data_IF_933768419103
#
_entry.id   IF_933768419103
#
_cell.length_a   1.000
_cell.length_b   1.000
_cell.length_c   1.000
_cell.angle_alpha   90.00
_cell.angle_beta   90.00
_cell.angle_gamma   90.00
#
_symmetry.space_group_name_H-M   'P 1'
#
loop_
_entity.id
_entity.type
_entity.pdbx_description
1 polymer ?
#
# COMPACT_ATOMS: atom_id res chain seq x y z
N UNK A 1 3.19 -6.24 -15.93
CA UNK A 1 1.61 -5.62 -15.57
C UNK A 1 1.95 -4.33 -16.84
N UNK A 2 1.05 -3.72 -17.20
CA UNK A 2 0.82 -3.01 -17.51
C UNK A 2 0.58 -1.74 -16.76
N UNK A 3 1.19 -0.26 -16.44
CA UNK A 3 0.20 0.57 -15.20
C UNK A 3 -0.64 1.04 -16.19
N UNK A 4 -1.60 1.62 -15.22
CA UNK A 4 -2.78 2.49 -15.42
C UNK A 4 -2.40 3.62 -14.83
N UNK A 5 -2.80 4.60 -16.07
CA UNK A 5 -2.65 5.94 -15.55
C UNK A 5 -4.28 6.24 -14.99
N UNK A 6 -3.77 7.63 -14.29
CA UNK A 6 -5.58 8.40 -13.28
C UNK A 6 -6.29 8.45 -14.70
N UNK A 7 -6.07 8.77 -15.57
CA UNK A 7 -7.29 9.15 -16.65
C UNK A 7 -7.79 8.06 -17.28
N UNK A 8 -6.71 7.40 -17.80
CA UNK A 8 -7.16 5.62 -17.62
C UNK A 8 -8.04 4.95 -16.61
N UNK A 9 -7.95 5.10 -15.47
CA UNK A 9 -8.70 4.96 -14.18
C UNK A 9 -10.30 5.75 -14.37
N UNK A 10 -9.89 6.71 -14.24
CA UNK A 10 -10.94 7.93 -14.48
C UNK A 10 -12.56 7.17 -15.78
N UNK A 11 -11.71 6.98 -16.65
CA UNK A 11 -12.42 6.69 -18.05
C UNK A 11 -13.04 5.43 -18.04
N UNK A 12 -12.04 4.15 -16.87
CA UNK A 12 -12.46 2.91 -16.26
C UNK A 12 -13.50 2.83 -15.64
N UNK A 13 -13.58 3.79 -14.72
CA UNK A 13 -14.91 3.80 -13.57
C UNK A 13 -15.89 4.46 -13.97
N UNK A 14 -15.70 5.76 -15.13
CA UNK A 14 -17.16 6.16 -16.09
C UNK A 14 -17.97 5.08 -16.62
N UNK A 15 -17.07 4.43 -17.72
CA UNK A 15 -17.56 3.61 -18.18
C UNK A 15 -18.41 1.85 -17.07
N UNK A 16 -18.00 1.87 -15.85
CA UNK A 16 -18.05 0.71 -14.81
C UNK A 16 -16.86 -0.25 -15.38
N UNK A 17 -16.48 -0.54 -16.31
CA UNK A 17 -15.41 -1.02 -16.87
C UNK A 17 -14.05 -2.06 -14.83
N UNK A 18 -13.85 -0.84 -14.30
CA UNK A 18 -13.47 -1.21 -13.05
C UNK A 18 -14.32 -0.37 -12.07
N UNK A 19 -14.76 -0.78 -10.65
CA UNK A 19 -16.26 -0.85 -10.07
C UNK A 19 -15.42 -0.32 -8.59
N UNK A 20 -13.60 -1.47 -8.32
CA UNK A 20 -13.41 -1.35 -7.17
C UNK A 20 -12.04 -0.96 -7.58
N UNK A 21 -11.47 0.01 -6.22
CA UNK A 21 -9.54 -0.09 -6.22
C UNK A 21 -9.08 -0.89 -4.52
N UNK A 22 -8.52 -1.71 -4.91
CA UNK A 22 -7.49 -1.79 -3.55
C UNK A 22 -6.50 -0.99 -3.54
N UNK A 23 -6.67 -0.25 -2.46
CA UNK A 23 -6.17 0.32 -1.66
C UNK A 23 -5.02 -0.42 -0.45
N UNK A 24 -3.51 -0.56 -0.84
CA UNK A 24 -3.09 -1.33 0.04
C UNK A 24 -1.54 -1.23 -0.08
N UNK A 25 -0.93 -1.44 1.82
CA UNK A 25 0.61 -1.15 1.94
C UNK A 25 1.19 -3.01 2.07
N UNK A 26 2.65 -2.38 2.61
CA UNK A 26 3.36 -3.65 2.79
C UNK A 26 3.51 -3.81 4.04
N UNK A 27 3.18 -4.68 5.00
CA UNK A 27 2.88 -5.28 6.16
C UNK A 27 4.51 -5.54 6.38
N UNK A 28 4.63 -6.27 7.64
CA UNK A 28 6.09 -6.36 7.79
C UNK A 28 6.34 -8.27 7.42
N UNK A 29 5.62 -8.80 6.77
CA UNK A 29 5.67 -10.48 6.10
C UNK A 29 5.59 -10.39 4.53
N UNK A 30 5.71 -8.55 4.40
CA UNK A 30 5.77 -8.60 2.87
C UNK A 30 3.91 -8.98 2.53
N UNK A 31 3.62 -8.96 2.71
CA UNK A 31 2.00 -9.26 2.25
C UNK A 31 1.51 -7.83 1.95
N UNK A 32 0.33 -7.96 1.25
CA UNK A 32 -0.56 -6.67 0.65
C UNK A 32 -1.86 -6.51 1.87
N UNK A 33 -2.10 -6.00 2.86
CA UNK A 33 -3.25 -5.36 3.43
C UNK A 33 -3.50 -3.91 3.07
N UNK A 34 -4.58 -3.90 3.66
CA UNK A 34 -5.21 -2.59 3.73
C UNK A 34 -7.01 -2.77 3.26
N UNK A 35 -7.71 -2.00 2.40
CA UNK A 35 -8.68 -1.66 1.98
C UNK A 35 -9.45 -2.07 0.48
N UNK A 36 -10.90 -2.32 0.21
CA UNK A 36 -11.22 -2.13 -1.15
C UNK A 36 -12.33 -0.87 -1.23
N UNK A 37 -12.22 -0.57 -1.81
CA UNK A 37 -12.67 0.72 -2.28
C UNK A 37 -13.80 1.07 -3.40
N UNK A 38 -15.21 1.51 -3.03
CA UNK A 38 -15.69 1.61 -4.34
C UNK A 38 -14.99 2.83 -5.57
N UNK A 39 -14.88 2.62 -6.35
CA UNK A 39 -13.93 3.26 -7.73
C UNK A 39 -14.18 4.98 -8.06
N UNK A 40 -15.46 4.91 -7.99
CA UNK A 40 -15.97 6.21 -7.78
C UNK A 40 -15.66 7.32 -6.75
N UNK A 41 -15.53 6.51 -5.31
CA UNK A 41 -15.41 7.07 -4.64
C UNK A 41 -14.15 7.15 -4.33
N UNK A 42 -13.12 6.56 -4.81
CA UNK A 42 -11.51 6.34 -4.92
C UNK A 42 -11.12 7.52 -5.82
N UNK A 43 -11.58 7.83 -6.99
CA UNK A 43 -11.74 9.17 -7.70
C UNK A 43 -11.51 10.34 -7.15
N UNK A 44 -13.21 10.55 -6.28
CA UNK A 44 -13.56 11.29 -5.64
C UNK A 44 -12.75 12.22 -4.18
N UNK A 45 -12.52 11.01 -3.90
CA UNK A 45 -11.84 11.35 -2.93
C UNK A 45 -10.53 10.97 -2.34
N UNK A 46 -10.07 9.60 -2.33
CA UNK A 46 -9.12 8.41 -1.89
C UNK A 46 -7.61 9.38 -3.14
N UNK A 47 -8.05 9.57 -4.08
CA UNK A 47 -7.05 9.83 -5.04
C UNK A 47 -6.50 11.17 -4.67
N UNK A 48 -7.29 12.25 -4.12
CA UNK A 48 -6.52 13.49 -3.29
C UNK A 48 -6.09 13.49 -2.15
N UNK A 49 -7.12 12.92 -1.28
CA UNK A 49 -6.98 13.10 0.57
C UNK A 49 -6.30 11.48 0.54
N UNK A 50 -5.68 10.59 0.52
CA UNK A 50 -5.68 9.15 0.42
C UNK A 50 -6.70 8.63 1.80
N UNK A 51 -6.77 7.79 1.95
CA UNK A 51 -7.27 7.07 3.12
C UNK A 51 -6.73 6.61 4.94
N UNK A 52 -7.98 5.75 5.53
CA UNK A 52 -6.84 5.70 7.15
C UNK A 52 -6.59 4.23 7.00
N UNK A 53 -5.72 3.80 7.59
CA UNK A 53 -5.84 1.98 8.59
C UNK A 53 -4.62 1.98 9.58
N UNK A 54 -5.91 1.12 10.60
CA UNK A 54 -5.38 0.97 11.93
C UNK A 54 -3.72 0.61 11.91
N UNK A 55 -2.94 1.30 12.79
CA UNK A 55 -1.20 0.90 12.61
C UNK A 55 -1.01 -0.48 13.73
N UNK A 56 -1.90 -0.81 13.74
CA UNK A 56 -1.47 -2.28 14.34
C UNK A 56 -1.55 -2.92 12.96
N UNK A 57 -1.47 -2.55 11.93
CA UNK A 57 -1.09 -3.73 11.13
C UNK A 57 0.18 -3.65 10.61
N UNK A 58 0.73 -3.26 10.86
CA UNK A 58 2.58 -2.94 10.82
C UNK A 58 2.71 -4.06 12.22
N UNK A 59 1.76 -4.27 13.03
CA UNK A 59 2.32 -4.99 14.61
C UNK A 59 1.76 -6.13 14.51
N UNK A 60 1.33 -6.84 13.33
CA UNK A 60 0.67 -8.37 13.56
C UNK A 60 2.06 -9.91 12.93
N UNK A 61 1.65 -10.29 13.92
CA UNK A 61 2.41 -11.80 13.62
C UNK A 61 1.57 -12.66 12.11
N UNK A 62 2.24 -13.14 11.62
CA UNK A 62 1.83 -14.31 10.48
C UNK A 62 0.32 -14.41 10.63
N UNK A 63 -0.48 -14.70 11.55
CA UNK A 63 -1.95 -15.04 11.60
C UNK A 63 -2.62 -13.94 11.58
N UNK A 64 -2.21 -12.86 11.78
CA UNK A 64 -3.02 -11.47 12.08
C UNK A 64 -3.63 -11.20 13.23
N UNK A 65 -2.64 -11.94 14.28
CA UNK A 65 -2.98 -11.40 15.44
C UNK A 65 -2.12 -10.30 16.10
N UNK A 66 -2.29 -9.27 16.53
CA UNK A 66 -1.68 -7.80 17.32
C UNK A 66 -0.71 -8.70 18.08
N UNK A 67 0.42 -8.25 18.36
CA UNK A 67 1.62 -8.36 18.89
C UNK A 67 2.06 -7.26 19.91
N UNK A 68 2.06 -7.89 21.23
CA UNK A 68 2.53 -6.99 22.20
C UNK A 68 4.03 -6.50 22.39
N UNK A 69 4.23 -5.41 22.83
CA UNK A 69 5.54 -4.74 23.26
C UNK A 69 6.15 -3.52 21.73
N UNK A 70 5.02 -3.91 20.97
CA UNK A 70 5.80 -2.00 20.09
C UNK A 70 5.12 -0.64 20.44
N UNK A 71 5.87 0.28 21.00
CA UNK A 71 5.95 1.52 21.10
C UNK A 71 4.86 2.29 20.07
N UNK A 72 4.87 1.50 18.51
CA UNK A 72 4.21 2.45 18.04
C UNK A 72 2.56 1.87 17.84
N UNK A 73 1.92 0.31 18.39
CA UNK A 73 0.41 -0.04 18.87
C UNK A 73 0.57 -0.88 20.06
N UNK A 74 0.05 -0.43 20.79
CA UNK A 74 -0.40 -1.27 21.78
C UNK A 74 -2.05 -0.94 22.54
N UNK A 75 -2.38 -1.84 23.32
CA UNK A 75 -3.31 -1.87 24.03
C UNK A 75 -3.63 -1.07 24.90
N UNK A 76 -2.42 -0.30 25.94
CA UNK A 76 -2.37 0.54 26.82
C UNK A 76 -2.15 2.36 26.24
N UNK A 77 -1.43 2.04 24.87
CA UNK A 77 -1.55 3.62 24.68
C UNK A 77 -2.81 3.13 23.02
N UNK A 78 -3.93 3.14 22.95
CA UNK A 78 -4.50 3.04 22.17
C UNK A 78 -4.51 2.39 20.89
N UNK A 79 -5.37 2.03 19.97
CA UNK A 79 -4.97 1.88 18.55
C UNK A 79 -5.32 3.32 17.96
N UNK A 80 -4.30 3.88 17.18
CA UNK A 80 -4.44 4.96 16.25
C UNK A 80 -4.15 4.07 14.68
N UNK A 81 -4.71 5.60 13.85
CA UNK A 81 -4.76 5.43 12.43
C UNK A 81 -3.50 5.78 11.99
N UNK A 82 -3.17 5.33 10.70
CA UNK A 82 -1.95 5.64 9.88
C UNK A 82 -2.94 6.15 8.09
N UNK A 83 -2.68 7.30 7.42
CA UNK A 83 -2.65 8.24 6.29
C UNK A 83 -2.04 6.89 5.16
N UNK A 84 -2.54 6.71 4.41
CA UNK A 84 -2.40 5.79 3.13
C UNK A 84 -2.51 6.64 1.75
N UNK A 85 -1.39 7.10 1.78
CA UNK A 85 -1.24 7.84 0.58
C UNK A 85 -0.80 7.10 -0.56
N UNK A 86 -1.71 6.96 -1.73
CA UNK A 86 -2.12 6.05 -2.95
C UNK A 86 -0.90 7.08 -4.13
N UNK A 87 0.72 5.73 -3.89
CA UNK A 87 1.79 5.88 -4.82
C UNK A 87 0.94 5.66 -6.78
N UNK A 88 0.48 6.46 -7.15
CA UNK A 88 -0.36 6.93 -8.46
C UNK A 88 0.85 5.53 -9.78
N UNK A 89 2.05 6.03 -9.28
CA UNK A 89 2.93 4.89 -10.27
C UNK A 89 3.18 3.73 -10.23
N UNK A 90 2.26 3.19 -9.03
CA UNK A 90 2.26 1.87 -9.17
C UNK A 90 0.70 1.10 -9.19
N UNK A 91 -0.57 1.80 -9.53
CA UNK A 91 -1.47 1.88 -10.51
C UNK A 91 -2.02 1.24 -11.71
N UNK A 92 -2.14 0.28 -11.04
CA UNK A 92 -2.47 -1.39 -12.56
C UNK A 92 -3.90 -2.13 -12.29
N UNK A 93 -4.50 -2.33 -13.25
CA UNK A 93 -5.41 -3.65 -13.50
C UNK A 93 -4.88 -5.36 -11.98
N UNK A 94 -5.89 -5.30 -12.00
CA UNK A 94 -5.69 -6.67 -11.28
C UNK A 94 -6.01 -7.95 -12.34
N UNK A 95 -5.23 -8.44 -12.91
CA UNK A 95 -5.62 -9.54 -13.79
C UNK A 95 -6.48 -10.83 -13.58
N UNK A 96 -6.75 -11.31 -12.28
CA UNK A 96 -7.40 -12.31 -11.65
C UNK A 96 -8.36 -11.67 -10.85
N UNK A 97 -8.63 -10.58 -10.71
CA UNK A 97 -10.25 -10.04 -10.47
C UNK A 97 -10.83 -9.29 -11.23
N UNK A 98 -11.42 -9.62 -12.16
CA UNK A 98 -12.69 -8.41 -12.95
C UNK A 98 -13.19 -7.09 -12.50
N UNK A 99 -13.45 -6.22 -12.81
CA UNK A 99 -13.61 -5.09 -12.45
C UNK A 99 -12.94 -4.49 -11.20
N UNK A 100 -11.87 -4.81 -11.03
CA UNK A 100 -10.19 -4.33 -10.00
C UNK A 100 -9.65 -3.31 -10.46
N UNK A 101 -9.01 -2.45 -9.40
CA UNK A 101 -7.58 -2.05 -9.94
C UNK A 101 -6.51 -2.18 -8.40
N UNK A 102 -5.55 -2.12 -8.52
CA UNK A 102 -4.94 -1.80 -7.45
C UNK A 102 -4.08 -0.67 -7.56
N UNK A 103 -3.72 -0.10 -6.09
CA UNK A 103 -2.47 0.68 -5.78
C UNK A 103 -2.07 0.48 -4.49
N UNK A 104 -0.47 0.79 -4.42
CA UNK A 104 0.24 0.54 -3.27
C UNK A 104 0.11 1.90 -2.63
N UNK A 105 0.26 2.14 -1.20
CA UNK A 105 0.60 3.35 -0.63
C UNK A 105 1.78 3.18 -0.04
N UNK A 106 1.89 4.80 0.17
CA UNK A 106 3.04 5.04 1.31
C UNK A 106 2.12 4.96 2.64
N UNK A 107 3.17 4.90 4.02
CA UNK A 107 1.99 5.23 5.19
C UNK A 107 2.39 6.17 5.78
N UNK A 108 1.95 7.48 5.98
CA UNK A 108 2.27 8.40 7.17
C UNK A 108 1.64 7.98 9.01
N UNK A 109 1.82 8.84 9.24
CA UNK A 109 1.44 9.24 10.44
C UNK A 109 0.25 10.31 9.84
N UNK A 110 -0.47 10.37 10.94
CA UNK A 110 -1.72 11.71 10.60
C UNK A 110 -1.17 13.02 10.35
N UNK A 111 0.02 13.69 11.71
CA UNK A 111 0.86 14.17 11.26
C UNK A 111 1.38 14.53 9.90
N UNK A 112 1.22 13.73 9.09
CA UNK A 112 2.18 13.87 7.80
C UNK A 112 3.48 13.25 8.14
N UNK A 113 4.15 13.15 8.92
CA UNK A 113 5.66 12.31 9.21
C UNK A 113 5.23 10.87 8.71
N UNK A 114 6.31 10.74 7.87
CA UNK A 114 6.63 9.34 7.06
C UNK A 114 6.84 8.17 8.90
N UNK A 115 6.23 7.18 8.49
CA UNK A 115 6.54 5.73 9.30
C UNK A 115 7.71 4.93 9.24
N UNK A 116 8.54 5.19 9.92
CA UNK A 116 9.99 4.59 9.87
C UNK A 116 9.93 3.41 10.00
N UNK A 117 9.02 2.61 10.33
CA UNK A 117 8.68 0.67 10.27
C UNK A 117 8.17 0.37 9.03
N UNK A 118 7.65 1.42 8.58
CA UNK A 118 6.94 0.80 7.34
C UNK A 118 7.61 -0.06 6.23
N UNK A 119 7.79 -1.02 5.95
CA UNK A 119 8.82 -1.68 4.90
C UNK A 119 8.78 -1.19 3.64
N UNK A 120 7.94 -0.14 3.18
CA UNK A 120 7.84 0.48 2.00
C UNK A 120 8.31 1.92 1.94
N UNK A 121 8.63 2.41 3.33
CA UNK A 121 9.43 3.36 3.43
C UNK A 121 10.73 3.62 3.85
N UNK A 122 10.88 2.38 4.09
CA UNK A 122 12.86 1.99 4.58
C UNK A 122 13.45 1.76 3.28
N UNK A 123 12.17 1.15 2.14
CA UNK A 123 13.15 0.16 0.62
C UNK A 123 12.98 1.79 0.07
N UNK A 124 12.64 3.29 0.28
CA UNK A 124 12.12 4.28 -0.28
C UNK A 124 13.51 4.90 0.41
N UNK A 125 13.86 5.15 1.48
CA UNK A 125 15.18 5.98 2.14
C UNK A 125 16.47 5.04 1.42
N UNK A 126 16.17 3.82 1.64
CA UNK A 126 17.73 3.17 1.40
C UNK A 126 17.81 3.56 -0.26
N UNK A 127 16.69 3.52 -1.34
CA UNK A 127 17.37 3.43 -2.73
C UNK A 127 17.49 5.28 -3.05
N UNK A 128 16.77 6.07 -2.27
CA UNK A 128 17.20 7.51 -2.05
C UNK A 128 18.73 7.29 -1.59
N UNK A 129 19.09 6.96 -0.55
CA UNK A 129 20.50 7.11 0.03
C UNK A 129 21.43 6.58 -1.24
N UNK A 130 21.13 5.58 -1.77
CA UNK A 130 21.69 4.84 -2.61
C UNK A 130 21.91 5.82 -4.13
N UNK A 131 20.74 6.98 -4.37
CA UNK A 131 20.94 7.20 -5.58
C UNK A 131 21.49 8.91 -5.29
N UNK A 132 21.73 8.74 -4.17
CA UNK A 132 23.12 10.02 -3.78
C UNK A 132 23.95 9.92 -4.04
N UNK A 133 24.55 8.69 -3.87
CA UNK A 133 25.57 8.19 -4.14
C UNK A 133 26.14 8.20 -5.49
N UNK A 134 25.21 8.34 -6.04
CA UNK A 134 24.93 8.02 -7.88
C UNK A 134 25.16 6.78 -8.14
N UNK A 135 24.34 5.96 -7.00
CA UNK A 135 24.49 3.92 -7.39
C UNK A 135 22.99 3.73 -7.94
N UNK A 136 22.82 2.62 -8.72
CA UNK A 136 21.44 2.44 -8.80
C UNK A 136 21.15 0.69 -8.38
N UNK A 137 20.30 0.26 -7.71
CA UNK A 137 20.23 -1.31 -7.17
C UNK A 137 19.63 -2.13 -8.63
N UNK A 138 20.11 -3.06 -8.51
CA UNK A 138 19.53 -3.81 -9.92
C UNK A 138 19.27 -4.88 -8.98
N UNK A 139 17.94 -5.56 -8.75
CA UNK A 139 17.41 -6.74 -8.15
C UNK A 139 16.77 -7.69 -8.86
N UNK A 140 17.15 -9.10 -8.97
CA UNK A 140 16.43 -9.96 -8.96
C UNK A 140 15.67 -10.88 -8.02
N UNK A 141 13.76 -11.38 -8.26
CA UNK A 141 13.90 -11.81 -7.76
C UNK A 141 13.25 -13.71 -8.32
N UNK A 142 13.76 -14.69 -7.04
CA UNK A 142 13.35 -15.72 -7.34
C UNK A 142 12.13 -16.22 -6.56
N UNK A 143 10.71 -16.94 -7.22
CA UNK A 143 9.78 -17.91 -6.86
C UNK A 143 10.18 -19.23 -6.65
N UNK A 144 9.64 -19.55 -5.87
CA UNK A 144 9.57 -20.90 -5.37
C UNK A 144 8.63 -21.56 -5.32
N UNK A 145 8.19 -23.01 -5.52
CA UNK A 145 6.61 -23.18 -5.09
C UNK A 145 6.79 -24.66 -5.48
N UNK A 146 5.68 -25.08 -4.98
CA UNK A 146 5.80 -26.94 -4.87
C UNK A 146 4.27 -26.91 -5.79
N UNK A 147 3.75 -27.28 -6.27
CA UNK A 147 2.68 -28.17 -7.23
C UNK A 147 2.14 -29.60 -6.54
N UNK A 148 0.77 -29.63 -5.94
CA UNK A 148 0.72 -30.73 -5.19
C UNK A 148 -0.42 -31.40 -6.66
#
# INVERSE_FOLDING_TARGET
MASLSVDELKSAVASGAIDTVIVAMTDMQGRLVGKRVHAPYFVDEVLHHGTEGCNYLLAVDVDMNTVSGYSMSSWESGYADFALHPDLGTLRRVPWQEGAALVLCDVQWLDGKDVVASPRQILKKVVGELAELKMKALVGTELEFIVF
#
